data_IF_630535490793
#
_entry.id   IF_630535490793
#
_cell.length_a   1.000
_cell.length_b   1.000
_cell.length_c   1.000
_cell.angle_alpha   90.00
_cell.angle_beta   90.00
_cell.angle_gamma   90.00
#
_symmetry.space_group_name_H-M   'P 1'
#
loop_
_entity.id
_entity.type
_entity.pdbx_description
1 polymer ?
#
# COMPACT_ATOMS: atom_id res chain seq x y z
N UNK A 1 -0.29 -21.09 0.09
CA UNK A 1 -0.96 -20.88 1.23
C UNK A 1 0.24 -19.32 1.11
N UNK A 2 -0.37 -18.39 1.91
CA UNK A 2 1.18 -17.15 2.25
C UNK A 2 1.92 -17.74 2.77
N UNK A 3 2.93 -17.54 1.90
CA UNK A 3 4.68 -17.60 2.59
C UNK A 3 4.94 -16.81 3.63
N UNK A 4 5.45 -17.19 4.60
CA UNK A 4 5.72 -16.53 6.04
C UNK A 4 7.30 -16.73 6.22
N UNK A 5 7.91 -15.48 6.08
CA UNK A 5 9.51 -15.14 6.29
C UNK A 5 9.99 -14.34 7.81
N UNK A 6 10.74 -15.21 8.35
CA UNK A 6 10.82 -14.54 9.84
C UNK A 6 12.21 -13.89 10.03
N UNK A 7 11.79 -12.93 10.31
CA UNK A 7 12.77 -11.34 10.02
C UNK A 7 14.08 -11.42 10.60
N UNK A 8 14.32 -12.95 11.50
CA UNK A 8 15.91 -12.91 11.62
C UNK A 8 16.33 -13.64 10.24
N UNK A 9 15.51 -14.35 9.50
CA UNK A 9 16.58 -14.58 7.98
C UNK A 9 16.32 -13.37 6.80
N UNK A 10 15.66 -12.04 7.32
CA UNK A 10 15.57 -10.92 6.53
C UNK A 10 17.10 -10.31 7.14
N UNK A 11 16.99 -9.98 8.41
CA UNK A 11 18.58 -9.12 9.11
C UNK A 11 19.72 -10.02 8.59
N UNK A 12 19.99 -11.26 8.67
CA UNK A 12 21.08 -12.16 7.94
C UNK A 12 21.50 -12.18 6.61
N UNK A 13 22.02 -11.39 5.58
CA UNK A 13 22.37 -10.79 4.72
C UNK A 13 22.94 -12.44 3.91
N UNK A 14 23.34 -13.17 4.64
CA UNK A 14 23.63 -14.51 4.05
C UNK A 14 22.77 -15.61 3.95
N UNK A 15 21.47 -15.36 4.39
CA UNK A 15 20.32 -16.01 4.32
C UNK A 15 19.49 -16.54 3.28
N UNK A 16 20.01 -17.74 2.81
CA UNK A 16 19.40 -17.96 1.41
C UNK A 16 17.79 -18.34 1.36
N UNK A 17 17.00 -17.01 1.04
CA UNK A 17 15.13 -17.42 1.07
C UNK A 17 14.50 -17.42 -0.41
N UNK A 18 15.53 -17.83 -1.53
CA UNK A 18 15.66 -17.63 -2.57
C UNK A 18 14.23 -18.41 -3.33
N UNK A 19 14.13 -20.01 -2.37
CA UNK A 19 12.78 -20.75 -2.36
C UNK A 19 11.30 -20.10 -1.88
N UNK A 20 11.58 -19.16 -1.32
CA UNK A 20 10.84 -18.37 -0.39
C UNK A 20 9.77 -17.26 -1.13
N UNK A 21 10.61 -16.71 -1.74
CA UNK A 21 10.89 -16.03 -2.77
C UNK A 21 10.03 -16.43 -4.22
N UNK A 22 11.00 -16.99 -4.56
CA UNK A 22 10.30 -17.88 -5.91
C UNK A 22 9.02 -18.47 -5.40
N UNK A 23 8.60 -18.89 -4.57
CA UNK A 23 7.03 -19.57 -3.82
C UNK A 23 6.21 -18.24 -3.76
N UNK A 24 6.42 -17.20 -3.18
CA UNK A 24 5.67 -15.88 -2.67
C UNK A 24 5.25 -14.89 -3.77
N UNK A 25 6.38 -14.71 -4.89
CA UNK A 25 6.55 -14.02 -5.69
C UNK A 25 7.05 -14.12 -7.46
N UNK A 26 7.50 -15.75 -7.87
CA UNK A 26 7.91 -16.00 -8.83
C UNK A 26 6.51 -15.83 -9.66
N UNK A 27 6.39 -16.29 -11.03
CA UNK A 27 5.94 -16.63 -11.94
C UNK A 27 4.12 -17.23 -11.69
N UNK A 28 4.20 -17.96 -10.85
CA UNK A 28 3.10 -18.89 -10.40
C UNK A 28 2.43 -18.04 -8.60
N UNK A 29 3.38 -17.48 -8.20
CA UNK A 29 3.44 -16.71 -6.67
C UNK A 29 2.14 -15.71 -6.63
N UNK A 30 1.39 -16.14 -5.32
CA UNK A 30 0.29 -15.45 -5.03
C UNK A 30 0.70 -13.57 -4.86
N UNK A 31 2.20 -13.34 -5.33
CA UNK A 31 2.33 -11.46 -5.25
C UNK A 31 2.64 -10.99 -3.85
N UNK A 32 2.69 -11.63 -2.81
CA UNK A 32 2.33 -11.46 -1.45
C UNK A 32 2.88 -12.50 -0.22
N UNK A 33 3.62 -11.50 0.61
CA UNK A 33 4.90 -12.77 1.69
C UNK A 33 4.43 -12.15 2.68
N UNK A 34 4.29 -12.72 4.14
CA UNK A 34 4.35 -12.22 5.46
C UNK A 34 6.11 -12.00 6.28
N UNK A 35 6.12 -10.82 6.68
CA UNK A 35 7.33 -11.29 7.19
C UNK A 35 6.65 -10.93 9.05
N UNK A 36 6.92 -11.98 9.30
CA UNK A 36 6.98 -12.56 11.27
C UNK A 36 7.49 -12.18 12.11
N UNK A 37 7.93 -11.95 13.77
CA UNK A 37 9.02 -11.68 14.70
C UNK A 37 9.37 -10.26 14.63
N UNK A 38 8.80 -9.32 14.27
CA UNK A 38 9.51 -7.92 13.80
C UNK A 38 9.29 -7.38 15.29
N UNK A 39 10.64 -6.78 16.02
CA UNK A 39 10.31 -5.95 17.03
C UNK A 39 9.71 -4.90 16.93
N UNK A 40 9.00 -4.49 17.99
CA UNK A 40 8.31 -3.21 18.03
C UNK A 40 6.68 -3.10 17.01
N UNK A 41 6.83 -3.96 15.96
CA UNK A 41 5.84 -4.18 15.11
C UNK A 41 4.26 -3.60 15.79
N UNK A 42 4.30 -4.77 16.86
CA UNK A 42 2.82 -5.32 17.30
C UNK A 42 2.61 -3.39 18.40
N UNK A 43 3.64 -3.26 18.78
CA UNK A 43 3.06 -1.83 19.73
C UNK A 43 3.00 -0.96 18.21
N UNK A 44 3.67 -0.40 17.54
CA UNK A 44 3.46 0.61 16.66
C UNK A 44 2.19 0.41 15.80
N UNK A 45 1.98 -0.09 15.40
CA UNK A 45 0.32 -0.78 14.71
C UNK A 45 -0.62 -0.56 16.09
N UNK A 46 -0.40 -0.69 17.44
CA UNK A 46 -1.95 -0.65 18.13
C UNK A 46 -1.74 0.78 18.78
N UNK A 47 -0.46 1.72 18.52
CA UNK A 47 -0.48 3.10 18.41
C UNK A 47 -1.13 3.95 17.38
N UNK A 48 -0.80 3.46 16.05
CA UNK A 48 -1.23 4.45 15.13
C UNK A 48 -2.23 3.63 14.20
N UNK A 49 -3.02 2.39 14.46
CA UNK A 49 -3.88 2.33 13.90
C UNK A 49 -5.38 3.01 14.39
N UNK A 50 -6.00 2.93 15.66
CA UNK A 50 -7.05 3.97 16.48
C UNK A 50 -6.77 5.01 15.65
N UNK A 51 -5.57 5.80 15.93
CA UNK A 51 -5.60 7.12 15.51
C UNK A 51 -6.25 7.86 13.69
N UNK A 52 -6.55 6.26 12.78
CA UNK A 52 -7.22 6.80 11.47
C UNK A 52 -8.63 7.15 11.80
N UNK A 53 -9.18 6.67 13.25
CA UNK A 53 -10.59 6.97 13.30
C UNK A 53 -10.87 8.46 13.93
N UNK A 54 -9.74 8.60 14.82
CA UNK A 54 -9.63 10.09 15.16
C UNK A 54 -9.05 11.53 14.26
N UNK A 55 -8.43 10.82 13.15
CA UNK A 55 -8.46 11.78 12.07
C UNK A 55 -9.29 12.26 11.27
N UNK A 56 -10.15 10.86 10.78
CA UNK A 56 -11.99 10.79 10.34
C UNK A 56 -12.46 12.05 11.18
N UNK A 57 -12.73 11.66 12.72
CA UNK A 57 -13.08 12.54 13.46
C UNK A 57 -13.09 13.93 13.51
N UNK A 58 -12.09 14.49 13.25
CA UNK A 58 -11.86 16.01 13.24
C UNK A 58 -12.47 17.00 13.37
N UNK A 59 -12.57 17.84 13.67
CA UNK A 59 -14.03 18.87 13.07
C UNK A 59 -13.63 19.60 11.56
N UNK A 60 -14.72 19.43 10.79
CA UNK A 60 -14.52 19.90 9.13
C UNK A 60 -13.34 21.01 9.17
N UNK A 61 -13.43 21.70 9.51
CA UNK A 61 -12.29 23.16 9.79
C UNK A 61 -10.80 22.73 9.84
N UNK A 62 -10.58 21.74 10.52
CA UNK A 62 -9.34 21.19 10.91
C UNK A 62 -9.20 19.75 9.82
N UNK A 63 -10.30 19.15 8.77
CA UNK A 63 -10.01 18.49 7.76
C UNK A 63 -9.41 19.27 7.13
N UNK A 64 -10.41 20.27 6.90
CA UNK A 64 -10.02 21.04 5.56
C UNK A 64 -8.82 21.70 5.64
N UNK A 65 -7.84 21.58 6.35
CA UNK A 65 -6.13 22.29 6.10
C UNK A 65 -5.42 21.10 6.17
N UNK A 66 -5.83 20.17 6.12
CA UNK A 66 -4.76 18.86 5.89
C UNK A 66 -5.73 18.27 4.29
N UNK A 67 -6.31 19.12 3.65
CA UNK A 67 -7.09 18.36 2.15
C UNK A 67 -6.04 18.92 1.32
N UNK A 68 -5.31 18.41 0.28
CA UNK A 68 -4.26 19.26 -0.71
C UNK A 68 -4.71 18.84 -2.22
N UNK A 69 -5.45 19.66 -2.90
CA UNK A 69 -6.09 19.44 -3.90
C UNK A 69 -4.94 19.20 -5.18
N UNK A 70 -4.02 20.29 -4.93
CA UNK A 70 -2.68 20.23 -5.77
C UNK A 70 -2.21 18.74 -5.74
N UNK A 71 -1.90 17.76 -5.00
CA UNK A 71 -1.81 16.65 -4.91
C UNK A 71 -2.56 15.97 -5.37
N UNK A 72 -3.96 15.83 -5.83
CA UNK A 72 -4.68 14.85 -6.26
C UNK A 72 -5.20 14.53 -4.90
N UNK A 73 -5.22 15.24 -4.06
CA UNK A 73 -5.35 14.48 -2.53
C UNK A 73 -4.20 13.39 -1.95
N UNK A 74 -3.27 13.35 -2.63
CA UNK A 74 -2.78 12.44 -2.11
C UNK A 74 -1.52 12.97 -0.72
N UNK A 75 -1.63 13.76 -0.65
CA UNK A 75 -1.13 14.68 0.60
C UNK A 75 -2.18 15.09 1.74
N UNK A 76 -1.99 14.77 3.12
CA UNK A 76 -2.79 14.86 4.30
C UNK A 76 -4.33 14.34 4.19
N UNK A 77 -5.53 14.58 4.53
CA UNK A 77 -6.97 13.91 4.48
C UNK A 77 -7.18 14.25 3.14
N UNK A 78 -7.97 12.89 2.47
CA UNK A 78 -9.02 12.03 1.60
C UNK A 78 -10.53 11.38 1.97
N UNK A 79 -11.31 12.25 1.55
CA UNK A 79 -12.71 11.29 2.00
C UNK A 79 -13.99 11.64 0.52
N UNK A 80 -14.40 10.39 -0.05
CA UNK A 80 -15.18 11.27 -0.81
C UNK A 80 -14.69 12.22 -2.25
N UNK A 81 -13.48 11.31 -2.68
CA UNK A 81 -12.88 12.22 -3.51
C UNK A 81 -12.81 11.31 -4.93
N UNK A 82 -12.66 10.24 -4.59
CA UNK A 82 -12.47 8.72 -5.21
C UNK A 82 -13.78 8.64 -5.63
N UNK A 83 -13.94 7.79 -6.85
CA UNK A 83 -15.53 7.55 -7.52
C UNK A 83 -15.92 5.88 -7.36
N UNK A 84 -16.93 5.75 -7.37
CA UNK A 84 -17.22 4.29 -7.29
C UNK A 84 -17.84 4.02 -8.79
N UNK A 85 -18.17 2.56 -8.67
CA UNK A 85 -18.59 2.02 -9.98
C UNK A 85 -20.18 2.79 -10.15
N UNK A 86 -20.36 3.71 -11.32
CA UNK A 86 -21.67 4.19 -11.47
C UNK A 86 -21.75 6.19 -11.13
N UNK A 87 -20.13 6.21 -10.75
CA UNK A 87 -19.97 7.93 -10.73
C UNK A 87 -20.48 8.44 -9.12
N UNK A 88 -20.81 7.94 -8.64
CA UNK A 88 -21.10 8.33 -6.82
C UNK A 88 -19.61 8.58 -6.04
N UNK A 89 -19.76 9.47 -5.46
CA UNK A 89 -18.53 9.75 -4.28
C UNK A 89 -17.90 8.55 -3.60
N UNK A 90 -16.86 8.09 -3.06
CA UNK A 90 -16.75 6.68 -1.90
C UNK A 90 -16.28 7.69 -0.82
N UNK A 91 -17.60 7.59 0.11
CA UNK A 91 -17.64 8.50 1.15
C UNK A 91 -17.83 7.37 2.19
N UNK A 92 -17.15 5.84 2.10
CA UNK A 92 -17.20 4.84 2.71
C UNK A 92 -15.91 5.19 3.50
N UNK A 93 -14.93 5.58 3.33
CA UNK A 93 -13.90 5.49 3.82
C UNK A 93 -13.11 6.71 3.67
N UNK A 94 -12.46 7.33 4.62
CA UNK A 94 -11.57 8.56 4.56
C UNK A 94 -9.57 7.87 4.74
N UNK A 95 -9.09 8.74 3.72
CA UNK A 95 -7.56 8.26 3.84
C UNK A 95 -6.75 9.53 4.58
N UNK A 96 -5.42 8.89 5.36
CA UNK A 96 -4.95 10.30 5.31
C UNK A 96 -3.34 9.75 4.87
N UNK A 97 -2.74 10.71 4.00
CA UNK A 97 -1.64 10.21 3.32
C UNK A 97 -0.14 11.04 3.92
N UNK A 98 0.73 10.65 3.98
CA UNK A 98 1.68 10.91 4.46
C UNK A 98 3.28 10.35 3.83
N UNK A 99 3.97 11.05 3.68
CA UNK A 99 5.76 10.56 3.49
C UNK A 99 5.94 10.07 5.34
N UNK A 100 6.29 9.30 5.21
CA UNK A 100 7.03 8.74 6.37
C UNK A 100 8.20 9.05 6.66
N UNK A 101 9.25 9.50 5.99
CA UNK A 101 10.68 9.38 6.32
C UNK A 101 10.72 11.13 6.08
N UNK A 102 10.09 11.67 5.10
CA UNK A 102 10.46 13.14 4.86
C UNK A 102 9.35 14.07 5.20
N UNK A 103 9.24 15.34 6.07
CA UNK A 103 8.25 15.84 5.45
C UNK A 103 8.10 17.00 4.33
N UNK A 104 9.55 17.22 3.61
CA UNK A 104 9.52 17.61 2.75
C UNK A 104 10.46 17.17 1.92
N UNK A 105 9.91 16.45 0.84
CA UNK A 105 10.50 15.07 0.10
C UNK A 105 12.08 15.96 -0.65
N UNK A 106 11.92 16.80 -1.41
CA UNK A 106 12.55 18.47 -2.09
C UNK A 106 13.15 19.61 -1.39
N UNK A 107 13.38 19.72 -0.33
CA UNK A 107 13.80 20.57 0.02
C UNK A 107 14.53 21.84 -0.29
N UNK A 108 13.86 23.15 -0.85
CA UNK A 108 14.50 24.42 -1.89
C UNK A 108 14.36 24.01 -2.97
N UNK A 109 13.36 22.98 -3.78
CA UNK A 109 13.22 22.55 -4.88
C UNK A 109 11.53 23.03 -5.18
N UNK A 110 11.10 24.35 -5.24
CA UNK A 110 9.63 24.70 -5.28
C UNK A 110 9.43 24.07 -7.31
N UNK A 111 10.05 23.93 -8.09
CA UNK A 111 9.47 23.38 -9.34
C UNK A 111 9.19 22.21 -9.40
N UNK A 112 9.97 20.92 -8.81
CA UNK A 112 10.02 19.80 -8.49
C UNK A 112 8.45 19.70 -7.83
N UNK A 113 8.29 20.57 -6.46
CA UNK A 113 6.62 20.55 -6.04
C UNK A 113 5.80 20.83 -7.44
N UNK A 114 5.95 22.13 -7.81
CA UNK A 114 4.46 22.66 -8.89
C UNK A 114 4.99 20.80 -9.79
N UNK A 115 6.06 20.10 -10.27
CA UNK A 115 5.96 19.69 -11.17
C UNK A 115 5.14 18.02 -10.88
N UNK A 116 5.37 17.44 -9.54
CA UNK A 116 4.77 16.39 -9.18
C UNK A 116 4.53 16.55 -7.83
N UNK A 117 3.41 17.18 -7.62
CA UNK A 117 3.11 17.39 -6.32
C UNK A 117 2.07 15.96 -5.60
N UNK A 118 2.11 15.10 -6.37
CA UNK A 118 1.84 14.09 -5.34
C UNK A 118 2.57 13.14 -4.62
N UNK A 119 3.89 13.49 -4.91
CA UNK A 119 5.03 12.57 -4.54
C UNK A 119 6.27 14.17 -3.77
N UNK A 120 6.11 15.00 -4.27
CA UNK A 120 7.06 16.47 -4.18
C UNK A 120 6.51 16.99 -2.88
N UNK A 121 4.97 17.24 -2.39
CA UNK A 121 4.55 18.39 -1.82
C UNK A 121 4.62 17.74 -0.38
N UNK A 122 5.29 18.74 0.94
CA UNK A 122 5.38 18.85 2.00
C UNK A 122 3.84 17.82 2.89
N UNK A 123 4.55 17.27 3.57
CA UNK A 123 3.29 16.67 4.78
C UNK A 123 2.64 17.66 5.09
N UNK A 124 1.49 17.72 5.92
CA UNK A 124 0.63 17.74 6.44
C UNK A 124 -0.24 17.54 7.51
N UNK A 125 0.12 18.17 9.28
CA UNK A 125 0.02 17.43 10.32
C UNK A 125 -0.95 18.25 11.01
N UNK A 126 -1.94 17.14 11.27
CA UNK A 126 -2.59 18.37 12.65
C UNK A 126 -2.38 18.04 13.67
N UNK A 127 -1.08 19.50 13.71
CA UNK A 127 -0.16 19.06 15.17
C UNK A 127 -1.41 19.94 16.73
N UNK A 128 -2.32 20.58 15.68
CA UNK A 128 -3.28 21.33 16.86
C UNK A 128 -4.08 20.48 17.19
N UNK A 129 -4.55 19.41 16.73
CA UNK A 129 -6.07 18.95 16.91
C UNK A 129 -5.53 17.33 17.25
N UNK A 130 -4.38 16.70 16.59
CA UNK A 130 -3.97 15.57 16.88
C UNK A 130 -2.47 15.57 17.21
N UNK A 131 -1.64 15.70 18.15
CA UNK A 131 -0.37 16.09 17.99
C UNK A 131 0.82 14.84 17.57
N UNK A 132 -0.08 13.55 18.23
CA UNK A 132 0.35 12.19 18.17
C UNK A 132 0.34 11.78 17.20
N UNK A 133 -0.11 12.31 15.81
CA UNK A 133 -0.42 11.69 14.56
C UNK A 133 1.07 11.36 13.76
N UNK A 134 1.69 12.72 13.59
CA UNK A 134 3.08 12.61 13.07
C UNK A 134 4.26 11.19 13.28
N UNK A 135 4.38 11.83 14.68
CA UNK A 135 5.12 10.37 15.65
C UNK A 135 4.75 9.01 14.73
N UNK A 136 3.65 9.06 15.43
CA UNK A 136 2.74 7.22 15.16
C UNK A 136 3.03 6.96 13.87
N UNK A 137 2.92 7.76 12.69
CA UNK A 137 2.84 7.12 11.19
C UNK A 137 4.46 7.19 11.10
N UNK A 138 5.41 8.26 11.18
CA UNK A 138 6.66 8.44 11.17
C UNK A 138 7.34 6.48 11.73
N UNK A 139 6.99 6.52 13.14
CA UNK A 139 7.39 5.59 13.32
C UNK A 139 7.24 4.07 13.07
N UNK A 140 6.19 4.08 12.89
CA UNK A 140 5.15 2.98 12.26
C UNK A 140 5.56 2.76 10.34
N UNK A 141 5.78 3.32 9.67
CA UNK A 141 6.02 3.75 8.43
C UNK A 141 7.66 3.68 8.57
N UNK A 142 8.61 4.47 9.22
CA UNK A 142 9.83 3.91 9.09
C UNK A 142 10.02 2.58 9.19
N UNK A 143 9.74 1.75 10.12
CA UNK A 143 9.96 0.43 10.48
C UNK A 143 9.76 -0.39 9.65
N UNK A 144 8.02 -0.12 8.36
CA UNK A 144 7.83 -1.17 7.73
C UNK A 144 8.72 -0.79 6.43
N UNK A 145 9.40 0.48 6.24
CA UNK A 145 10.21 0.47 5.19
C UNK A 145 11.69 0.35 5.23
N UNK A 146 12.03 -0.04 6.94
CA UNK A 146 13.23 -1.12 7.00
C UNK A 146 13.08 -2.11 6.43
N UNK A 147 12.17 -3.07 7.32
CA UNK A 147 11.66 -4.21 6.75
C UNK A 147 11.92 -4.83 5.50
N UNK A 148 11.28 -3.40 4.47
CA UNK A 148 10.68 -3.64 3.05
C UNK A 148 12.22 -3.74 2.58
N UNK A 149 13.32 -2.91 3.10
CA UNK A 149 14.65 -3.03 2.16
C UNK A 149 15.32 -4.09 2.56
N UNK A 150 14.98 -4.30 4.01
CA UNK A 150 16.20 -6.20 3.97
C UNK A 150 15.55 -6.79 2.94
N UNK A 151 14.12 -6.89 2.88
CA UNK A 151 13.58 -7.61 1.92
C UNK A 151 14.13 -7.64 0.26
N UNK A 152 14.24 -6.41 -0.03
CA UNK A 152 14.29 -6.22 -1.32
C UNK A 152 15.44 -6.53 -1.72
N UNK A 153 16.94 -6.22 -0.36
CA UNK A 153 18.02 -7.08 -1.20
C UNK A 153 18.55 -8.15 -1.14
N UNK A 154 17.00 -9.37 -0.33
CA UNK A 154 17.10 -10.26 -0.48
C UNK A 154 16.45 -10.91 -2.49
N UNK A 155 15.27 -9.86 -2.48
CA UNK A 155 14.89 -10.07 -4.03
C UNK A 155 16.16 -9.67 -5.15
N UNK A 156 16.81 -8.67 -4.39
CA UNK A 156 18.43 -8.13 -5.73
C UNK A 156 18.78 -9.47 -5.79
N UNK A 157 19.07 -10.21 -4.80
CA UNK A 157 20.04 -11.61 -5.16
C UNK A 157 19.33 -12.58 -5.60
N UNK A 158 18.28 -12.78 -5.46
CA UNK A 158 17.44 -13.89 -5.99
C UNK A 158 17.09 -13.62 -7.83
N UNK A 159 17.09 -12.05 -7.85
CA UNK A 159 17.41 -11.63 -9.54
C UNK A 159 18.40 -11.72 -10.09
N UNK A 160 19.47 -11.75 -9.39
CA UNK A 160 20.96 -11.87 -9.54
C UNK A 160 21.11 -13.09 -9.92
N UNK A 161 21.24 -13.92 -9.04
CA UNK A 161 21.19 -15.79 -9.43
C UNK A 161 20.10 -16.57 -10.60
N UNK A 162 19.04 -16.14 -10.19
CA UNK A 162 17.65 -16.20 -11.18
C UNK A 162 18.23 -15.90 -12.60
N UNK A 163 18.38 -14.43 -13.08
CA UNK A 163 18.04 -13.59 -13.87
C UNK A 163 19.54 -13.29 -14.65
N UNK A 164 20.77 -13.56 -14.13
CA UNK A 164 21.67 -13.39 -14.72
C UNK A 164 22.63 -12.04 -14.51
N UNK A 165 21.62 -10.82 -14.15
CA UNK A 165 22.04 -9.88 -14.07
C UNK A 165 22.15 -9.11 -12.57
N UNK A 166 22.24 -7.60 -12.80
CA UNK A 166 22.56 -7.27 -11.00
C UNK A 166 20.95 -6.43 -10.89
N UNK A 167 20.00 -6.33 -10.41
CA UNK A 167 19.20 -5.07 -10.43
C UNK A 167 19.92 -4.48 -9.37
N UNK A 168 18.91 -3.56 -8.99
CA UNK A 168 18.98 -2.55 -8.23
C UNK A 168 17.86 -2.36 -7.26
N UNK A 169 16.99 -3.38 -7.08
CA UNK A 169 15.44 -2.96 -6.50
C UNK A 169 15.71 -2.64 -5.30
N UNK A 170 17.03 -2.80 -4.48
CA UNK A 170 16.84 -1.83 -3.08
C UNK A 170 17.48 -0.85 -2.84
N UNK A 171 18.61 -0.46 -3.54
CA UNK A 171 18.95 0.97 -4.09
C UNK A 171 18.27 1.92 -4.54
N UNK A 172 16.82 1.49 -5.71
CA UNK A 172 15.95 2.33 -6.21
C UNK A 172 15.13 3.05 -4.54
N UNK A 173 14.27 2.32 -4.03
CA UNK A 173 14.10 2.40 -2.77
C UNK A 173 14.79 3.03 -1.88
N UNK A 174 16.16 2.82 -1.46
CA UNK A 174 17.26 2.83 -0.39
C UNK A 174 17.17 4.45 -0.85
N UNK A 175 17.36 5.20 -2.19
CA UNK A 175 17.80 6.33 -2.52
C UNK A 175 16.29 7.16 -2.96
N UNK A 176 14.86 6.66 -2.94
CA UNK A 176 13.79 7.47 -3.09
C UNK A 176 13.42 7.92 -2.06
N UNK A 177 13.33 9.49 -2.70
CA UNK A 177 12.88 10.47 -1.29
C UNK A 177 11.13 10.65 -1.35
N UNK A 178 10.30 9.15 -1.79
CA UNK A 178 9.04 9.32 -2.30
C UNK A 178 8.18 8.48 -1.80
N UNK A 179 8.37 7.51 -0.30
CA UNK A 179 7.66 6.47 0.30
C UNK A 179 6.46 6.83 0.59
N UNK A 180 5.36 6.37 0.30
CA UNK A 180 3.52 6.96 0.80
C UNK A 180 3.32 5.94 1.70
N UNK A 181 2.82 6.71 3.16
CA UNK A 181 2.28 6.40 4.04
C UNK A 181 0.36 6.63 3.79
N UNK A 182 -0.63 5.38 3.62
CA UNK A 182 -1.23 6.02 3.77
C UNK A 182 -2.32 4.99 5.15
N UNK A 183 -2.90 5.94 6.12
CA UNK A 183 -3.91 5.68 6.83
C UNK A 183 -4.86 5.31 6.22
N UNK A 184 -5.84 4.21 6.73
CA UNK A 184 -6.87 4.25 6.32
C UNK A 184 -8.23 4.05 6.97
N UNK A 185 -9.19 4.36 7.66
CA UNK A 185 -10.04 4.51 7.73
C UNK A 185 -11.50 4.07 6.71
N UNK A 186 -11.99 2.75 7.49
CA UNK A 186 -13.96 2.48 7.00
C UNK A 186 -14.46 3.14 8.06
N UNK A 187 -15.51 3.63 7.49
CA UNK A 187 -16.72 4.09 8.78
C UNK A 187 -17.38 2.75 8.85
N UNK A 188 -18.33 2.78 10.13
CA UNK A 188 -19.45 1.70 10.52
C UNK A 188 -20.60 1.91 9.34
N UNK A 189 -20.86 1.01 8.72
CA UNK A 189 -22.45 1.34 7.96
C UNK A 189 -23.43 1.56 9.00
N UNK A 190 -23.78 2.29 8.56
CA UNK A 190 -25.16 3.00 9.41
C UNK A 190 -26.15 1.80 8.85
N UNK A 191 -26.85 1.24 9.86
CA UNK A 191 -28.24 -0.09 9.05
C UNK A 191 -29.27 0.78 8.50
N UNK A 192 -29.40 0.88 7.63
CA UNK A 192 -30.48 1.55 6.60
C UNK A 192 -31.69 0.55 6.77
N UNK A 193 -32.73 0.70 7.14
CA UNK A 193 -33.82 0.29 6.88
C UNK A 193 -34.45 0.67 5.67
N UNK A 194 -34.51 -0.33 4.97
CA UNK A 194 -35.08 -0.27 3.75
C UNK A 194 -34.87 0.66 2.37
N UNK A 195 -34.76 0.62 1.48
CA UNK A 195 -34.81 1.39 0.46
C UNK A 195 -34.28 1.38 -0.86
N UNK A 196 -34.95 1.29 -1.93
CA UNK A 196 -34.37 0.63 -3.60
C UNK A 196 -33.31 0.90 -3.93
N UNK A 197 -32.63 0.15 -4.41
CA UNK A 197 -31.34 0.52 -5.56
C UNK A 197 -30.41 0.07 -5.70
N UNK A 198 -30.08 -1.28 -6.44
CA UNK A 198 -28.90 -1.98 -6.77
C UNK A 198 -27.39 -2.12 -5.15
N UNK A 199 -27.51 -3.98 -4.85
CA UNK A 199 -26.55 -4.11 -4.26
C UNK A 199 -25.51 -3.14 -4.01
N UNK A 200 -25.13 -2.59 -3.05
CA UNK A 200 -23.60 -2.12 -3.03
C UNK A 200 -22.49 -2.86 -3.24
N UNK A 201 -21.63 -2.23 -4.21
CA UNK A 201 -20.43 -3.20 -4.40
C UNK A 201 -19.34 -3.47 -2.80
N UNK A 202 -19.76 -5.05 -2.76
CA UNK A 202 -19.20 -5.67 -1.62
C UNK A 202 -17.39 -5.35 -1.32
N UNK A 203 -16.72 -4.68 -2.36
CA UNK A 203 -15.33 -4.29 -2.67
C UNK A 203 -14.98 -3.02 -1.99
N UNK A 204 -14.59 -2.72 -0.61
CA UNK A 204 -14.17 -1.54 -0.40
C UNK A 204 -12.77 -0.95 -0.74
N UNK A 205 -12.39 -1.99 -1.64
CA UNK A 205 -11.11 -1.59 -2.28
C UNK A 205 -11.17 -2.69 -3.54
N UNK A 206 -11.26 -1.97 -5.14
CA UNK A 206 -11.66 -2.90 -5.89
C UNK A 206 -10.57 -3.94 -6.78
N UNK A 207 -10.31 -4.60 -7.97
CA UNK A 207 -8.96 -5.39 -8.01
C UNK A 207 -8.51 -4.24 -8.35
N UNK A 208 -7.22 -4.08 -8.23
CA UNK A 208 -6.12 -3.25 -9.07
C UNK A 208 -4.64 -4.11 -8.23
N UNK A 209 -3.59 -3.88 -9.47
CA UNK A 209 -2.27 -3.78 -8.86
C UNK A 209 -1.54 -2.60 -8.04
N UNK A 210 -0.83 -2.47 -6.95
CA UNK A 210 0.24 -1.72 -6.78
C UNK A 210 0.58 -1.08 -8.00
N UNK A 211 1.25 0.20 -8.52
CA UNK A 211 1.98 0.45 -9.53
C UNK A 211 3.38 1.06 -9.12
N UNK A 212 3.45 1.17 -7.23
CA UNK A 212 5.05 1.34 -7.25
C UNK A 212 5.63 -0.22 -6.82
N UNK A 213 6.65 -0.23 -6.01
CA UNK A 213 7.85 -1.33 -6.27
C UNK A 213 7.06 -2.17 -5.29
N UNK A 214 7.28 -2.13 -3.90
CA UNK A 214 6.71 -3.13 -2.48
C UNK A 214 5.92 -2.17 -1.50
N UNK A 215 4.53 -2.85 -1.68
CA UNK A 215 3.74 -2.03 -0.58
C UNK A 215 3.49 -2.88 0.56
N UNK A 216 4.25 -2.43 1.74
CA UNK A 216 4.17 -3.16 3.11
C UNK A 216 2.64 -2.80 3.65
N UNK A 217 1.87 -3.51 4.52
CA UNK A 217 0.50 -3.55 4.68
C UNK A 217 0.87 -4.08 6.49
N UNK A 218 -0.06 -3.25 6.56
CA UNK A 218 -0.67 -3.44 8.53
C UNK A 218 -1.96 -4.78 8.25
N UNK A 219 -1.80 -5.97 9.09
CA UNK A 219 -3.47 -6.22 9.46
C UNK A 219 -4.79 -5.28 10.02
N UNK A 220 -5.21 -5.22 9.50
CA UNK A 220 -6.42 -4.26 9.90
C UNK A 220 -6.92 -4.59 11.51
N UNK A 221 -7.38 -3.47 11.67
CA UNK A 221 -8.11 -3.11 13.22
C UNK A 221 -9.31 -2.85 13.22
N UNK A 222 -10.34 -3.80 13.50
CA UNK A 222 -12.36 -3.73 13.49
C UNK A 222 -11.94 -2.87 14.80
N UNK A 223 -12.79 -2.10 14.61
CA UNK A 223 -13.47 -1.14 16.12
C UNK A 223 -14.80 -1.11 16.42
N UNK A 224 -15.95 -1.75 17.60
CA UNK A 224 -16.81 -1.31 17.67
C UNK A 224 -17.24 0.22 17.72
N UNK A 225 -18.28 0.27 17.95
CA UNK A 225 -18.93 1.59 18.34
C UNK A 225 -18.61 2.18 19.64
N UNK A 226 -18.03 1.59 20.34
CA UNK A 226 -17.51 2.19 21.48
C UNK A 226 -16.06 2.79 21.77
N UNK A 227 -15.58 2.23 20.27
CA UNK A 227 -14.44 2.46 19.27
C UNK A 227 -12.74 1.52 20.04
N UNK A 228 -13.64 0.19 20.76
CA UNK A 228 -12.71 -0.71 21.16
C UNK A 228 -12.44 -1.58 19.81
N UNK A 229 -10.70 -2.45 19.94
CA UNK A 229 -10.94 -3.41 19.58
C UNK A 229 -11.47 -4.50 19.61
N UNK A 230 -12.45 -5.11 18.35
CA UNK A 230 -13.01 -6.10 18.09
C UNK A 230 -12.15 -7.03 17.29
N UNK A 231 -13.04 -8.51 17.17
CA UNK A 231 -12.67 -9.48 16.00
C UNK A 231 -13.25 -8.93 14.50
N UNK A 232 -12.40 -9.39 13.24
CA UNK A 232 -13.07 -9.23 11.92
C UNK A 232 -14.50 -9.77 12.25
N UNK A 233 -15.52 -9.31 12.04
CA UNK A 233 -17.19 -9.49 11.88
C UNK A 233 -17.43 -10.50 10.74
N UNK A 234 -16.76 -11.01 9.59
CA UNK A 234 -16.61 -11.58 8.75
C UNK A 234 -15.82 -12.28 8.40
N UNK A 235 -16.02 -13.87 8.56
CA UNK A 235 -14.34 -14.51 8.06
C UNK A 235 -14.14 -14.36 6.42
N UNK A 236 -14.82 -13.76 5.71
CA UNK A 236 -14.89 -14.07 4.17
C UNK A 236 -14.70 -12.01 3.97
N UNK A 237 -14.15 -11.53 4.81
CA UNK A 237 -13.82 -9.98 4.77
C UNK A 237 -12.50 -9.59 4.77
N UNK A 238 -11.89 -8.84 4.10
CA UNK A 238 -9.97 -8.54 4.15
C UNK A 238 -9.67 -8.72 3.27
N UNK A 239 -8.42 -8.74 2.48
CA UNK A 239 -8.13 -8.63 1.41
C UNK A 239 -7.69 -10.17 0.42
N UNK A 240 -7.95 -10.11 -0.88
CA UNK A 240 -8.15 -11.10 -1.67
C UNK A 240 -7.25 -10.73 -2.98
N UNK A 241 -6.76 -11.69 -3.41
CA UNK A 241 -5.93 -11.65 -4.17
C UNK A 241 -6.29 -12.60 -5.31
N UNK A 242 -6.15 -12.80 -6.47
CA UNK A 242 -6.47 -13.30 -8.40
C UNK A 242 -5.02 -13.75 -8.45
N UNK A 243 -4.57 -15.18 -8.44
CA UNK A 243 -3.56 -15.51 -9.33
C UNK A 243 -3.67 -15.67 -10.79
N UNK A 244 -2.82 -16.17 -11.60
CA UNK A 244 -2.78 -16.53 -12.74
C UNK A 244 -3.85 -16.96 -13.89
N UNK A 245 -4.27 -17.82 -12.76
CA UNK A 245 -5.37 -18.94 -13.28
C UNK A 245 -6.74 -18.09 -13.06
N UNK A 246 -6.32 -17.35 -12.73
CA UNK A 246 -7.73 -16.37 -12.24
C UNK A 246 -8.92 -16.91 -10.59
N UNK A 247 -8.24 -17.64 -10.04
CA UNK A 247 -8.33 -18.00 -8.82
C UNK A 247 -8.11 -17.38 -7.59
N UNK A 248 -9.57 -16.98 -6.79
CA UNK A 248 -9.25 -16.05 -5.65
C UNK A 248 -9.03 -16.66 -4.32
N UNK A 249 -8.44 -15.79 -3.77
CA UNK A 249 -7.57 -15.98 -2.45
C UNK A 249 -7.70 -15.43 -1.41
N UNK A 250 -8.20 -15.43 -0.76
CA UNK A 250 -8.30 -14.82 0.79
C UNK A 250 -6.75 -14.93 1.28
N UNK A 251 -6.32 -13.80 1.52
CA UNK A 251 -5.09 -13.61 2.34
C UNK A 251 -5.08 -12.86 3.53
N UNK A 252 -4.66 -13.80 4.71
CA UNK A 252 -4.64 -13.27 5.82
C UNK A 252 -3.40 -12.81 6.47
N UNK A 253 -2.76 -11.60 6.70
CA UNK A 253 -1.96 -11.15 7.46
C UNK A 253 -2.43 -11.19 8.98
N UNK A 254 -1.06 -11.98 9.71
CA UNK A 254 -1.90 -11.67 11.39
C UNK A 254 -1.09 -10.63 11.81
N UNK A 255 -1.28 -10.51 13.26
CA UNK A 255 -1.49 -9.34 13.91
C UNK A 255 -0.71 -8.68 13.73
N UNK A 256 0.19 -9.51 14.25
CA UNK A 256 1.70 -9.39 14.60
C UNK A 256 2.83 -9.26 13.40
N UNK A 257 2.63 -9.64 12.42
CA UNK A 257 3.11 -9.82 10.78
C UNK A 257 3.06 -8.83 10.15
N UNK A 258 4.09 -8.23 9.21
CA UNK A 258 3.77 -7.35 7.82
C UNK A 258 3.33 -7.49 6.65
N UNK A 259 2.24 -7.43 5.96
CA UNK A 259 2.64 -7.91 4.33
C UNK A 259 3.22 -7.55 3.40
N UNK A 260 4.11 -7.64 2.55
CA UNK A 260 4.46 -7.33 1.04
C UNK A 260 4.08 -7.41 -0.02
N UNK A 261 3.36 -6.63 -0.95
CA UNK A 261 3.23 -6.90 -2.04
C UNK A 261 3.68 -6.59 -3.05
N UNK A 262 4.23 -7.46 -4.09
CA UNK A 262 5.09 -6.74 -5.48
C UNK A 262 4.00 -5.90 -5.97
N UNK A 263 4.45 -5.07 -6.56
CA UNK A 263 3.97 -3.80 -7.52
C UNK A 263 4.63 -4.16 -8.84
N UNK A 264 4.10 -3.10 -9.90
CA UNK A 264 4.27 -3.17 -11.21
C UNK A 264 5.84 -3.00 -11.40
N UNK A 265 6.04 -1.73 -10.87
CA UNK A 265 7.58 -1.18 -11.39
C UNK A 265 8.57 -2.22 -10.31
N UNK A 266 8.33 -2.60 -10.03
CA UNK A 266 9.46 -4.05 -9.31
C UNK A 266 9.41 -5.24 -9.81
N UNK A 267 8.17 -5.68 -10.42
CA UNK A 267 7.98 -6.40 -11.87
C UNK A 267 8.45 -6.14 -12.73
N UNK A 268 8.10 -4.93 -13.41
CA UNK A 268 9.57 -4.39 -14.67
C UNK A 268 10.71 -4.82 -14.22
N UNK A 269 11.48 -4.00 -13.50
CA UNK A 269 12.48 -3.85 -12.87
C UNK A 269 13.24 -5.46 -12.35
N UNK A 270 12.33 -6.12 -12.15
CA UNK A 270 13.12 -7.80 -12.14
C UNK A 270 12.66 -8.57 -13.07
N UNK A 271 12.36 -7.72 -14.68
CA UNK A 271 12.19 -8.85 -15.62
C UNK A 271 11.11 -9.45 -15.46
N UNK A 272 10.29 -9.75 -14.76
CA UNK A 272 9.10 -10.10 -14.50
C UNK A 272 9.58 -11.81 -13.63
N UNK A 273 10.75 -11.73 -13.06
CA UNK A 273 11.02 -12.54 -11.97
C UNK A 273 10.10 -12.51 -10.71
N UNK A 274 10.06 -11.33 -10.36
CA UNK A 274 9.19 -11.06 -9.14
C UNK A 274 7.84 -10.49 -9.52
N UNK A 275 6.50 -11.42 -9.71
CA UNK A 275 5.05 -10.46 -9.93
C UNK A 275 4.54 -10.03 -8.66
N UNK A 276 3.72 -8.85 -9.08
CA UNK A 276 2.48 -8.27 -8.38
C UNK A 276 1.28 -9.26 -9.02
N UNK A 277 0.41 -9.28 -8.41
CA UNK A 277 -0.97 -10.19 -8.77
C UNK A 277 -2.37 -9.12 -8.29
N UNK A 278 -3.39 -8.91 -8.85
CA UNK A 278 -4.30 -8.17 -8.79
C UNK A 278 -4.90 -8.42 -7.69
N UNK A 279 -5.30 -7.68 -6.42
CA UNK A 279 -5.91 -7.80 -5.37
C UNK A 279 -7.57 -6.90 -5.08
N UNK A 280 -7.83 -7.04 -4.33
CA UNK A 280 -9.05 -6.31 -3.87
C UNK A 280 -9.36 -6.24 -2.39
N UNK A 281 -10.31 -5.37 -1.46
CA UNK A 281 -10.60 -5.58 0.06
C UNK A 281 -12.08 -5.89 0.07
N UNK A 282 -12.22 -6.82 0.44
CA UNK A 282 -13.42 -7.24 0.61
C UNK A 282 -13.70 -6.92 1.76
N UNK A 283 -15.55 -6.37 1.91
CA UNK A 283 -15.84 -5.43 3.07
C UNK A 283 -17.04 -6.59 3.84
N UNK A 284 -16.91 -6.66 5.16
CA UNK A 284 -17.48 -7.44 6.06
C UNK A 284 -19.23 -7.54 5.49
N UNK A 285 -20.15 -8.09 5.29
CA UNK A 285 -21.46 -8.12 4.83
C UNK A 285 -22.16 -7.43 5.67
N UNK A 286 -23.22 -6.16 5.46
CA UNK A 286 -24.03 -5.67 6.21
C UNK A 286 -24.72 -5.97 7.88
N UNK A 287 -25.16 -7.07 7.36
CA UNK A 287 -25.55 -7.74 8.55
C UNK A 287 -24.81 -8.22 9.78
N UNK A 288 -23.33 -8.43 9.33
CA UNK A 288 -22.54 -8.62 10.37
C UNK A 288 -21.64 -7.76 10.81
N UNK A 289 -21.55 -6.01 10.31
CA UNK A 289 -20.71 -5.27 10.21
C UNK A 289 -21.31 -3.92 10.71
N UNK A 290 -22.42 -3.71 11.30
CA UNK A 290 -23.08 -3.07 11.70
C UNK A 290 -22.67 -2.42 12.87
N UNK A 291 -22.07 -0.87 13.21
CA UNK A 291 -21.59 -0.37 13.94
C UNK A 291 -20.22 -0.64 14.26
N UNK A 292 -19.48 -1.50 12.94
CA UNK A 292 -18.14 -1.96 13.39
C UNK A 292 -17.46 -1.17 12.31
N UNK A 293 -16.23 -0.43 12.53
CA UNK A 293 -15.66 0.39 11.83
C UNK A 293 -14.09 -0.53 11.59
N UNK A 294 -12.90 0.06 10.23
CA UNK A 294 -11.82 -0.89 10.10
C UNK A 294 -11.04 0.17 10.04
N UNK A 295 -9.72 0.17 10.01
CA UNK A 295 -8.60 1.01 10.13
C UNK A 295 -7.75 -0.21 9.69
N UNK A 296 -6.64 0.31 8.58
CA UNK A 296 -5.56 -0.26 8.17
C UNK A 296 -4.45 0.78 7.80
N UNK A 297 -3.25 0.04 7.79
CA UNK A 297 -2.37 1.12 7.72
C UNK A 297 -1.60 0.39 6.10
N UNK A 298 -1.02 1.19 5.26
CA UNK A 298 -0.46 0.67 3.84
C UNK A 298 0.73 1.93 3.53
N UNK A 299 2.19 1.25 2.97
CA UNK A 299 3.20 1.75 2.92
C UNK A 299 3.70 1.60 1.60
N UNK A 300 3.75 2.38 0.94
CA UNK A 300 3.98 2.31 -0.66
C UNK A 300 5.28 3.15 -1.14
N UNK A 301 6.15 2.01 -1.05
CA UNK A 301 7.75 2.12 -1.75
C UNK A 301 7.70 2.07 -2.95
N UNK A 302 8.17 2.59 -3.83
CA UNK A 302 7.80 3.50 -4.82
C UNK A 302 9.34 4.26 -5.44
N UNK A 303 9.31 4.36 -6.62
CA UNK A 303 11.27 4.59 -7.14
C UNK A 303 10.82 6.44 -7.36
N UNK A 304 11.59 6.85 -7.25
CA UNK A 304 11.87 8.54 -7.67
C UNK A 304 10.84 8.84 -9.00
N UNK A 305 10.03 9.79 -8.86
CA UNK A 305 9.71 10.17 -10.23
C UNK A 305 10.02 10.29 -11.40
N UNK A 306 11.18 10.51 -11.81
CA UNK A 306 12.69 10.32 -12.90
C UNK A 306 13.75 9.28 -12.43
N UNK A 307 13.32 8.03 -11.89
CA UNK A 307 13.64 6.55 -12.22
C UNK A 307 13.47 6.09 -13.51
N UNK A 308 14.25 5.59 -13.93
CA UNK A 308 14.18 4.89 -14.99
C UNK A 308 13.36 3.79 -15.05
N UNK A 309 12.46 3.17 -15.26
CA UNK A 309 11.61 1.64 -14.89
C UNK A 309 11.65 0.95 -15.95
N UNK A 310 13.02 0.52 -16.33
CA UNK A 310 13.58 0.01 -17.51
C UNK A 310 13.35 -1.88 -16.82
N UNK A 311 13.10 -2.48 -18.33
CA UNK A 311 13.70 -3.92 -17.88
C UNK A 311 15.34 -4.17 -17.82
N UNK A 312 15.59 -5.29 -16.97
CA UNK A 312 17.25 -5.80 -16.82
C UNK A 312 17.50 -5.71 -18.17
N UNK A 313 18.92 -5.87 -18.27
CA UNK A 313 19.54 -6.11 -19.59
C UNK A 313 19.15 -7.83 -20.20
N UNK A 314 18.42 -7.98 -21.09
CA UNK A 314 18.12 -10.13 -21.30
C UNK A 314 17.21 -9.84 -21.25
N UNK A 315 16.07 -9.43 -20.30
CA UNK A 315 14.95 -9.40 -19.81
C UNK A 315 14.03 -8.96 -21.29
N UNK A 316 12.88 -9.48 -21.95
CA UNK A 316 11.69 -9.28 -23.00
C UNK A 316 10.75 -8.39 -22.25
N UNK A 317 10.03 -7.46 -23.01
CA UNK A 317 8.73 -7.18 -22.87
C UNK A 317 7.87 -8.04 -22.15
N UNK A 318 7.88 -8.89 -23.18
CA UNK A 318 6.31 -10.29 -23.26
C UNK A 318 6.78 -10.92 -21.80
N UNK A 319 7.86 -11.08 -21.22
CA UNK A 319 8.00 -11.30 -19.43
C UNK A 319 7.29 -10.83 -18.49
N UNK A 320 7.22 -9.70 -18.83
CA UNK A 320 6.99 -8.62 -17.28
C UNK A 320 5.20 -8.55 -17.84
N UNK A 321 4.78 -8.64 -18.74
CA UNK A 321 2.97 -8.48 -18.94
C UNK A 321 2.34 -7.18 -18.21
N UNK A 322 2.95 -5.81 -18.41
CA UNK A 322 2.57 -5.04 -18.00
C UNK A 322 2.05 -3.81 -19.06
N UNK A 323 0.68 -3.87 -19.18
CA UNK A 323 0.08 -3.58 -20.78
C UNK A 323 0.57 -1.89 -21.40
N UNK A 324 0.45 -1.21 -19.86
CA UNK A 324 0.62 0.60 -20.16
C UNK A 324 2.03 0.82 -20.59
N UNK A 325 3.10 -0.19 -19.86
CA UNK A 325 4.03 0.18 -19.85
C UNK A 325 4.87 -0.07 -21.16
N UNK A 326 5.75 0.74 -21.49
CA UNK A 326 6.75 0.81 -23.02
C UNK A 326 8.59 0.92 -22.25
N UNK A 327 9.30 0.82 -23.01
CA UNK A 327 10.77 0.89 -23.03
C UNK A 327 11.15 2.97 -22.68
N UNK A 328 11.87 2.95 -21.84
CA UNK A 328 12.31 4.15 -21.95
C UNK A 328 11.14 5.25 -21.09
N UNK A 329 9.79 5.06 -20.59
CA UNK A 329 9.76 5.87 -19.37
C UNK A 329 10.09 5.68 -17.59
N UNK A 330 9.78 6.67 -17.17
CA UNK A 330 10.12 7.03 -15.99
C UNK A 330 9.10 6.74 -15.05
N UNK A 331 9.45 6.38 -13.87
CA UNK A 331 8.72 6.27 -12.75
C UNK A 331 7.31 7.14 -12.83
N UNK A 332 8.03 8.30 -12.84
CA UNK A 332 6.19 9.25 -12.86
C UNK A 332 5.66 9.00 -13.80
N UNK A 333 6.37 8.94 -15.41
CA UNK A 333 5.06 8.96 -16.61
C UNK A 333 4.88 7.68 -16.82
N UNK A 334 5.15 6.08 -16.16
CA UNK A 334 4.40 5.22 -15.80
C UNK A 334 3.50 5.47 -15.10
N UNK A 335 3.59 6.23 -13.95
CA UNK A 335 2.25 6.23 -12.59
C UNK A 335 1.15 6.71 -13.38
N UNK A 336 1.68 8.30 -14.13
CA UNK A 336 0.49 9.07 -14.88
C UNK A 336 -0.12 7.70 -16.16
N UNK A 337 0.14 7.33 -16.52
CA UNK A 337 -0.49 6.22 -17.74
C UNK A 337 -0.89 5.04 -16.92
N UNK A 338 -0.44 4.67 -15.69
CA UNK A 338 -1.52 3.72 -14.83
C UNK A 338 -2.64 4.23 -14.36
N UNK A 339 -2.75 5.40 -13.96
CA UNK A 339 -3.65 6.00 -13.36
C UNK A 339 -4.35 6.34 -14.45
N UNK A 340 -4.11 6.65 -16.09
CA UNK A 340 -4.62 7.15 -16.75
C UNK A 340 -5.50 5.78 -17.53
N UNK A 341 -5.31 4.58 -16.94
CA UNK A 341 -5.60 3.09 -17.55
C UNK A 341 -6.62 2.68 -16.57
N UNK A 342 -6.64 3.11 -15.31
CA UNK A 342 -7.66 2.72 -14.41
C UNK A 342 -8.39 3.72 -13.86
N UNK A 343 -8.43 4.54 -14.40
CA UNK A 343 -9.41 5.64 -13.60
C UNK A 343 -10.34 6.45 -15.01
N UNK A 344 -10.34 5.80 -16.12
CA UNK A 344 -11.53 5.90 -16.93
C UNK A 344 -12.95 6.32 -16.88
#
# INVERSE_FOLDING_TARGET
>A
MVVDIPYSALVDPAADISAQLEEAYGPAGLGILTVSGVTRFPELRRKLLPLAARVAALPAAARAQLEDPTSHFNIGWSCGRETLEGGQPDTRKGSFYANPLHDDPVPGHSDLQRRYPAYCAPNLWPHDDLPQLEGAVKALGQLIMEVGLLLARHCDMYCSTRGGYPPRLHDILQQSPCPKARLLHYFAPVSETSGSGRAPSQQWCGWHTDHGSLTGLCSALYLDAAGQPTACPDPQAGLHVRDRSGKVTQVAIPADSIGFQIGEAMQIQSGGLLRGTPHCVVAPRQDLSAGISRNTFAVFMQPRWDCPVDLPAGARPEDVGIGQWRPGLDFGSFSTLTFESYYK
#
